data_IF_073742025650
#
_entry.id   IF_073742025650
#
_cell.length_a   1.000
_cell.length_b   1.000
_cell.length_c   1.000
_cell.angle_alpha   90.00
_cell.angle_beta   90.00
_cell.angle_gamma   90.00
#
_symmetry.space_group_name_H-M   'P 1'
#
loop_
_entity.id
_entity.type
_entity.pdbx_description
1 polymer ?
#
# COMPACT_ATOMS: atom_id res chain seq x y z
N UNK A 1 -64.90 -44.28 -15.13
CA UNK A 1 -63.68 -42.96 -14.55
C UNK A 1 -63.00 -42.57 -13.65
N UNK A 2 -62.02 -42.49 -13.97
CA UNK A 2 -61.46 -41.50 -12.78
C UNK A 2 -60.63 -42.63 -11.68
N UNK A 3 -59.31 -43.30 -11.86
CA UNK A 3 -58.34 -42.56 -11.95
C UNK A 3 -57.54 -41.85 -10.59
N UNK A 4 -56.87 -42.69 -9.74
CA UNK A 4 -55.95 -41.93 -8.79
C UNK A 4 -54.81 -42.90 -8.72
N UNK A 5 -53.79 -42.93 -8.81
CA UNK A 5 -52.22 -43.65 -8.71
C UNK A 5 -51.40 -42.55 -7.72
N UNK A 6 -51.24 -43.04 -6.34
CA UNK A 6 -49.97 -42.43 -5.75
C UNK A 6 -48.76 -43.41 -5.53
N UNK A 7 -48.02 -42.61 -6.42
CA UNK A 7 -46.41 -42.66 -6.15
C UNK A 7 -45.79 -41.84 -5.35
N UNK A 8 -44.95 -42.55 -4.10
CA UNK A 8 -44.79 -41.93 -3.42
C UNK A 8 -43.07 -41.65 -4.08
N UNK A 9 -42.63 -40.11 -4.36
CA UNK A 9 -41.09 -40.12 -4.94
C UNK A 9 -40.35 -39.30 -3.88
N UNK A 10 -39.15 -40.68 -3.12
CA UNK A 10 -38.42 -40.00 -2.62
C UNK A 10 -37.05 -39.86 -3.06
N UNK A 11 -37.16 -38.21 -2.61
CA UNK A 11 -35.69 -37.67 -3.63
C UNK A 11 -34.59 -37.57 -2.50
N UNK A 12 -33.92 -38.18 -2.97
CA UNK A 12 -32.38 -38.57 -2.27
C UNK A 12 -31.68 -37.26 -2.44
N UNK A 13 -31.83 -36.56 -1.73
CA UNK A 13 -30.66 -35.30 -1.33
C UNK A 13 -28.96 -36.13 -1.15
N UNK A 14 -28.28 -35.87 -2.36
CA UNK A 14 -26.72 -36.27 -2.37
C UNK A 14 -25.89 -34.68 -1.67
N UNK A 15 -25.58 -34.81 -0.63
CA UNK A 15 -24.91 -34.32 0.27
C UNK A 15 -23.55 -34.14 -0.47
N UNK A 16 -22.92 -33.24 -1.21
CA UNK A 16 -21.71 -33.15 -1.92
C UNK A 16 -20.45 -32.49 -0.66
N UNK A 17 -19.83 -33.64 0.55
CA UNK A 17 -18.90 -32.66 1.15
C UNK A 17 -17.70 -32.09 0.43
N UNK A 18 -17.98 -30.74 0.16
CA UNK A 18 -16.76 -30.53 -0.53
C UNK A 18 -15.27 -30.30 0.76
N UNK A 19 -14.41 -31.38 0.81
CA UNK A 19 -13.51 -31.58 1.19
C UNK A 19 -12.77 -29.54 0.60
N UNK A 20 -12.43 -29.07 2.01
CA UNK A 20 -11.68 -28.04 1.62
C UNK A 20 -10.55 -28.31 2.02
N UNK A 21 -9.17 -28.23 1.32
CA UNK A 21 -7.78 -28.50 1.65
C UNK A 21 -7.81 -27.51 2.76
N UNK A 22 -6.91 -28.34 4.16
CA UNK A 22 -6.53 -27.75 5.21
C UNK A 22 -4.87 -27.57 4.78
N UNK A 23 -4.82 -26.55 3.85
CA UNK A 23 -3.53 -26.07 3.09
C UNK A 23 -3.05 -24.96 3.40
N UNK A 24 -3.95 -24.09 4.55
CA UNK A 24 -3.49 -22.36 4.57
C UNK A 24 -2.74 -22.36 6.32
N UNK A 25 -2.99 -23.38 7.35
CA UNK A 25 -2.40 -23.16 8.55
C UNK A 25 -1.05 -23.73 9.10
N UNK A 26 -0.48 -23.05 8.14
CA UNK A 26 1.45 -23.44 8.24
C UNK A 26 2.33 -22.67 7.86
N UNK A 27 2.14 -21.72 7.80
CA UNK A 27 3.31 -20.93 7.16
C UNK A 27 3.92 -20.01 8.00
N UNK A 28 5.12 -20.34 8.15
CA UNK A 28 5.65 -19.43 9.41
C UNK A 28 5.64 -18.07 9.54
N UNK A 29 5.02 -16.93 10.52
CA UNK A 29 4.80 -15.72 10.25
C UNK A 29 6.01 -15.05 9.49
N UNK A 30 6.01 -14.16 9.12
CA UNK A 30 6.50 -13.48 7.58
C UNK A 30 7.57 -12.55 8.81
N UNK A 31 8.92 -12.64 8.90
CA UNK A 31 9.75 -11.53 10.01
C UNK A 31 9.43 -10.32 9.42
N UNK A 32 8.98 -9.19 10.47
CA UNK A 32 9.09 -7.10 10.43
C UNK A 32 10.41 -7.38 9.44
N UNK A 33 10.25 -6.28 8.91
CA UNK A 33 11.42 -5.65 8.15
C UNK A 33 12.89 -5.17 9.07
N UNK A 34 13.54 -5.29 8.86
CA UNK A 34 14.80 -4.88 9.29
C UNK A 34 14.65 -3.37 8.79
N UNK A 35 15.68 -2.49 10.01
CA UNK A 35 15.77 -0.99 9.53
C UNK A 35 16.86 -1.06 8.14
N UNK A 36 17.27 -1.53 7.69
CA UNK A 36 18.67 -1.88 6.65
C UNK A 36 17.43 -2.21 5.57
N UNK A 37 16.39 -3.27 5.25
CA UNK A 37 15.79 -3.74 4.29
C UNK A 37 14.51 -2.87 4.11
N UNK A 38 14.47 -1.70 4.78
CA UNK A 38 13.95 -0.91 4.25
C UNK A 38 14.31 0.04 3.72
N UNK A 39 14.10 0.73 2.38
CA UNK A 39 14.86 1.59 1.93
C UNK A 39 13.94 2.79 1.94
N UNK A 40 14.69 4.61 1.82
CA UNK A 40 13.78 5.58 1.48
C UNK A 40 14.58 6.39 0.53
N UNK A 41 13.64 6.31 -0.23
CA UNK A 41 13.85 7.49 -0.97
C UNK A 41 13.47 8.70 -1.64
N UNK A 42 13.44 10.17 -2.30
CA UNK A 42 12.69 11.23 -2.56
C UNK A 42 11.27 10.42 -3.14
N UNK A 43 10.40 11.39 -3.11
CA UNK A 43 9.29 11.34 -3.80
C UNK A 43 8.37 12.15 -3.96
N UNK A 44 7.25 12.29 -5.34
CA UNK A 44 7.37 13.38 -5.92
C UNK A 44 5.72 12.97 -6.41
N UNK A 45 4.99 13.74 -5.83
CA UNK A 45 3.66 13.35 -6.05
C UNK A 45 2.98 13.98 -7.74
N UNK A 46 3.66 14.81 -8.46
CA UNK A 46 3.66 15.59 -9.64
C UNK A 46 4.34 14.69 -10.58
N UNK A 47 5.28 13.66 -9.90
CA UNK A 47 6.12 12.78 -11.20
C UNK A 47 6.05 11.63 -10.23
N UNK A 48 4.73 10.82 -9.88
CA UNK A 48 4.40 9.72 -9.07
C UNK A 48 4.81 8.49 -9.57
N UNK A 49 5.21 8.39 -10.87
CA UNK A 49 5.54 6.92 -11.57
C UNK A 49 6.89 7.37 -11.85
N UNK A 50 8.04 8.40 -11.22
CA UNK A 50 9.03 8.66 -11.41
C UNK A 50 9.74 7.84 -10.09
N UNK A 51 10.62 7.07 -10.36
CA UNK A 51 11.86 6.48 -8.98
C UNK A 51 13.10 7.91 -9.30
N UNK A 52 12.86 8.31 -8.40
CA UNK A 52 14.03 9.70 -8.03
C UNK A 52 14.98 8.88 -7.24
N UNK A 53 16.31 9.55 -7.91
CA UNK A 53 17.83 9.33 -7.25
C UNK A 53 17.89 10.17 -6.02
N UNK A 54 18.31 9.45 -5.29
CA UNK A 54 18.07 9.91 -3.93
C UNK A 54 19.67 10.88 -3.61
N UNK A 55 20.21 11.28 -5.39
CA UNK A 55 21.48 12.13 -4.77
C UNK A 55 20.79 13.05 -6.04
N UNK A 56 19.62 13.20 -5.93
CA UNK A 56 18.79 13.76 -7.30
C UNK A 56 18.85 15.49 -5.93
N UNK A 57 19.82 16.57 -6.70
CA UNK A 57 19.62 17.45 -5.93
C UNK A 57 18.28 18.25 -6.20
N UNK A 58 17.35 18.54 -4.41
CA UNK A 58 16.00 19.10 -4.62
C UNK A 58 15.35 19.32 -3.28
N UNK A 59 14.18 19.42 -3.08
CA UNK A 59 13.61 19.73 -1.60
C UNK A 59 12.53 18.26 -0.87
N UNK A 60 13.46 17.31 -1.51
CA UNK A 60 12.83 16.24 -1.22
C UNK A 60 13.13 15.63 0.21
N UNK A 61 14.22 16.31 0.85
CA UNK A 61 14.45 15.50 1.70
C UNK A 61 13.62 16.45 3.15
N UNK A 62 12.34 16.77 3.11
CA UNK A 62 12.23 17.67 4.40
C UNK A 62 11.18 16.93 5.32
N UNK A 63 10.48 15.63 4.36
CA UNK A 63 10.20 14.75 5.55
C UNK A 63 11.28 13.87 6.05
N UNK A 64 11.12 13.74 6.86
CA UNK A 64 11.60 12.38 7.94
C UNK A 64 11.01 10.97 7.75
N UNK A 65 11.84 10.10 8.15
CA UNK A 65 11.19 8.54 7.97
C UNK A 65 12.03 8.01 9.23
N UNK A 66 11.46 7.31 10.21
CA UNK A 66 12.04 6.54 11.41
C UNK A 66 11.52 5.00 10.85
N UNK A 67 12.36 4.08 11.17
CA UNK A 67 12.29 2.77 10.53
C UNK A 67 12.16 1.50 11.52
N UNK A 68 11.79 1.95 12.67
CA UNK A 68 12.32 0.69 14.43
C UNK A 68 10.89 0.16 14.44
N UNK A 69 10.69 -1.12 14.03
CA UNK A 69 9.19 -2.00 14.07
C UNK A 69 8.10 -1.62 13.30
N UNK A 70 8.32 -0.23 12.74
CA UNK A 70 6.94 0.59 12.16
C UNK A 70 8.13 1.69 11.58
N UNK A 71 7.14 2.00 10.23
CA UNK A 71 7.72 3.29 9.46
C UNK A 71 6.63 4.17 9.95
N UNK A 72 7.51 5.68 10.26
CA UNK A 72 6.87 6.96 10.05
C UNK A 72 7.30 7.73 9.05
N UNK A 73 6.71 8.19 8.15
CA UNK A 73 6.77 9.13 7.56
C UNK A 73 5.87 10.39 7.60
N UNK A 74 7.15 11.89 8.28
CA UNK A 74 6.36 12.72 9.00
C UNK A 74 7.39 14.32 8.86
N UNK A 75 7.22 15.47 9.06
CA UNK A 75 7.44 16.29 8.61
C UNK A 75 6.97 17.30 8.60
N UNK A 76 7.50 18.76 8.22
CA UNK A 76 6.93 19.93 8.48
C UNK A 76 8.08 20.79 6.92
N UNK A 77 6.85 21.21 5.51
CA UNK A 77 7.34 21.50 4.42
C UNK A 77 7.88 22.77 4.66
N UNK A 78 9.10 23.27 3.98
CA UNK A 78 9.66 24.27 4.21
C UNK A 78 9.84 25.20 3.23
N UNK A 79 9.81 24.72 2.26
CA UNK A 79 9.70 25.11 0.70
C UNK A 79 8.92 24.84 -0.43
N UNK A 80 8.09 25.30 -0.87
CA UNK A 80 6.95 25.16 -1.73
C UNK A 80 6.90 24.48 -3.07
N UNK A 81 8.41 24.30 -3.82
CA UNK A 81 8.58 23.56 -4.83
C UNK A 81 9.85 23.31 -5.40
N UNK A 82 10.39 22.31 -5.63
CA UNK A 82 11.15 21.89 -5.91
C UNK A 82 11.63 21.78 -7.43
N UNK A 83 12.97 20.95 -7.72
CA UNK A 83 12.96 20.88 -9.19
C UNK A 83 13.86 19.33 -9.40
N UNK A 84 13.52 18.84 -11.22
CA UNK A 84 13.82 17.85 -11.33
C UNK A 84 14.43 17.98 -13.00
N UNK A 85 15.50 17.72 -13.40
CA UNK A 85 16.04 18.41 -14.59
C UNK A 85 15.53 19.57 -15.10
N UNK A 86 15.60 20.85 -14.51
CA UNK A 86 15.44 21.79 -14.77
C UNK A 86 13.65 22.30 -14.33
N UNK A 87 12.64 21.49 -14.41
CA UNK A 87 11.46 21.39 -14.47
C UNK A 87 11.42 21.61 -12.80
N UNK A 88 10.37 22.79 -12.89
CA UNK A 88 9.33 22.98 -11.13
C UNK A 88 8.95 22.09 -11.31
N UNK A 89 8.43 21.14 -9.66
CA UNK A 89 7.68 20.05 -9.39
C UNK A 89 6.90 19.91 -7.63
N UNK A 90 6.21 19.71 -7.63
CA UNK A 90 5.65 20.00 -6.34
C UNK A 90 5.08 18.61 -6.07
N UNK A 91 4.63 18.88 -4.43
CA UNK A 91 3.96 17.75 -3.81
C UNK A 91 5.38 16.56 -3.59
N UNK A 92 6.51 17.44 -2.84
CA UNK A 92 7.67 16.99 -2.45
C UNK A 92 7.51 16.09 -1.18
N UNK A 93 8.29 15.03 -1.00
CA UNK A 93 7.98 14.22 0.08
C UNK A 93 9.20 12.84 0.30
N UNK A 94 8.68 11.51 0.64
CA UNK A 94 9.09 10.38 0.90
C UNK A 94 8.28 9.13 0.00
N UNK A 95 9.15 8.27 -0.04
CA UNK A 95 8.54 7.02 -0.07
C UNK A 95 9.65 6.13 0.69
N UNK A 96 8.64 5.14 1.48
CA UNK A 96 9.42 4.54 2.46
C UNK A 96 9.15 2.82 0.89
N UNK A 97 10.17 2.11 0.58
CA UNK A 97 9.86 1.02 0.68
C UNK A 97 10.42 -0.41 1.22
N UNK A 98 9.55 -1.36 1.13
CA UNK A 98 9.85 -2.64 2.11
C UNK A 98 9.94 -3.92 1.12
N UNK A 99 10.73 -5.10 1.45
CA UNK A 99 10.77 -5.91 0.32
C UNK A 99 9.05 -6.16 -0.07
N UNK A 100 9.09 -7.13 -1.16
CA UNK A 100 7.51 -8.00 -1.68
C UNK A 100 7.57 -9.02 -1.26
N UNK A 101 7.61 -9.27 0.25
CA UNK A 101 6.83 -10.96 1.00
C UNK A 101 5.85 -10.51 1.52
N UNK A 102 5.03 -11.53 1.30
CA UNK A 102 3.30 -11.48 1.70
C UNK A 102 3.41 -11.30 3.34
N UNK A 103 3.08 -9.85 3.88
CA UNK A 103 3.05 -9.24 4.48
C UNK A 103 1.63 -8.39 5.07
N UNK A 104 1.44 -8.01 6.29
CA UNK A 104 -0.35 -7.62 6.93
C UNK A 104 0.62 -6.46 7.26
N UNK A 105 -0.48 -5.43 7.86
CA UNK A 105 -0.34 -4.24 8.99
C UNK A 105 -1.56 -3.57 9.19
N UNK A 106 -0.92 -2.41 9.91
CA UNK A 106 -1.65 -1.00 10.25
C UNK A 106 -1.34 0.29 9.43
N UNK A 107 -1.96 1.02 8.67
CA UNK A 107 -1.43 2.14 8.18
C UNK A 107 -2.98 3.49 8.78
N UNK A 108 -2.28 4.52 9.64
CA UNK A 108 -2.52 5.41 10.10
C UNK A 108 -2.29 7.04 9.76
N UNK A 109 -2.73 7.89 9.17
CA UNK A 109 -2.33 9.16 8.71
C UNK A 109 -3.25 9.35 9.89
N UNK A 110 -1.51 10.30 11.03
CA UNK A 110 -2.09 11.36 12.50
C UNK A 110 -2.68 12.67 11.53
N UNK A 111 -3.02 12.94 10.46
CA UNK A 111 -2.89 14.24 9.90
C UNK A 111 -3.72 13.70 8.33
N UNK A 112 -4.86 13.97 8.34
CA UNK A 112 -5.72 13.11 7.23
C UNK A 112 -5.21 13.79 5.52
N UNK A 113 -5.22 12.68 4.84
CA UNK A 113 -5.56 13.61 3.20
C UNK A 113 -6.60 14.83 2.60
N UNK A 114 -5.92 15.84 2.30
CA UNK A 114 -6.32 17.31 1.31
C UNK A 114 -5.52 17.11 0.61
N UNK A 115 -6.19 17.30 -0.79
CA UNK A 115 -5.90 16.86 -2.26
C UNK A 115 -5.11 18.00 -2.78
N UNK A 116 -5.34 19.09 -1.85
CA UNK A 116 -3.90 20.68 -2.91
C UNK A 116 -3.03 20.66 -1.54
N UNK A 117 -2.81 19.69 -0.33
CA UNK A 117 -2.08 20.00 0.53
C UNK A 117 -0.96 19.08 1.00
N UNK A 118 -1.90 17.76 0.86
CA UNK A 118 -1.21 16.48 1.67
C UNK A 118 -1.92 15.53 0.90
N UNK A 119 -1.01 14.48 0.46
CA UNK A 119 -1.30 13.42 -0.24
C UNK A 119 -0.34 12.26 0.05
N UNK A 120 -1.48 10.97 0.37
CA UNK A 120 -0.63 9.41 0.46
C UNK A 120 -0.55 8.85 -0.35
N UNK A 121 0.24 7.67 -1.17
CA UNK A 121 0.54 7.23 -1.80
C UNK A 121 0.67 5.45 -1.63
N UNK A 122 0.41 4.59 -2.34
CA UNK A 122 0.78 3.35 -1.98
C UNK A 122 1.66 2.76 -3.35
N UNK A 123 2.49 2.28 -3.47
CA UNK A 123 3.20 1.80 -4.71
C UNK A 123 3.58 0.20 -4.78
N UNK A 124 3.98 -0.17 -5.75
CA UNK A 124 4.62 -1.13 -6.34
C UNK A 124 5.91 -0.42 -7.04
N UNK A 125 6.83 -0.98 -6.48
CA UNK A 125 8.52 -0.27 -7.99
C UNK A 125 8.87 -1.46 -8.73
N UNK A 126 8.97 -1.04 -9.51
CA UNK A 126 10.04 -2.01 -11.05
C UNK A 126 10.90 -1.61 -10.84
N UNK A 127 11.47 -2.13 -11.87
CA UNK A 127 13.12 -1.98 -12.36
C UNK A 127 13.32 -0.13 -11.96
N UNK A 128 12.88 0.28 -13.01
CA UNK A 128 12.83 1.85 -13.40
C UNK A 128 11.45 2.74 -13.42
N UNK A 129 10.66 2.36 -12.72
CA UNK A 129 9.71 3.43 -12.33
C UNK A 129 9.04 2.51 -11.07
N UNK A 130 7.86 3.80 -10.53
CA UNK A 130 7.03 3.43 -9.50
C UNK A 130 5.85 3.39 -10.10
N UNK A 131 5.12 2.38 -9.79
CA UNK A 131 3.49 2.14 -10.31
C UNK A 131 2.78 2.47 -8.76
N UNK A 132 2.07 3.75 -9.04
CA UNK A 132 0.96 4.33 -7.76
C UNK A 132 -0.17 5.05 -7.76
N UNK A 133 -0.55 4.56 -6.82
CA UNK A 133 -2.08 4.53 -6.38
C UNK A 133 -2.18 6.10 -5.36
N UNK A 134 -2.83 7.18 -5.55
CA UNK A 134 -3.12 7.91 -4.58
C UNK A 134 -4.07 7.21 -3.37
N UNK A 135 -4.10 7.31 -1.99
CA UNK A 135 -5.25 6.67 -1.10
C UNK A 135 -5.98 7.91 -0.51
N UNK A 136 -6.82 8.09 -0.53
CA UNK A 136 -7.48 9.22 0.61
C UNK A 136 -7.81 8.43 1.96
N UNK A 137 -7.04 9.07 3.28
CA UNK A 137 -6.92 8.67 4.25
C UNK A 137 -7.83 9.54 5.30
N UNK A 138 -8.58 9.66 5.91
CA UNK A 138 -9.15 10.27 7.47
C UNK A 138 -7.94 10.10 8.28
N UNK A 139 -7.79 11.24 9.18
CA UNK A 139 -7.04 11.59 9.98
C UNK A 139 -7.59 10.70 10.97
N UNK A 140 -6.47 10.12 11.62
CA UNK A 140 -6.75 9.32 12.42
C UNK A 140 -7.23 7.90 12.65
N UNK A 141 -8.28 7.65 11.31
CA UNK A 141 -8.93 5.96 10.97
C UNK A 141 -7.70 5.47 10.87
N UNK A 142 -7.49 4.08 11.13
CA UNK A 142 -6.92 2.73 10.92
C UNK A 142 -7.46 2.35 10.01
N UNK A 143 -6.63 1.69 9.00
CA UNK A 143 -6.38 1.00 7.46
C UNK A 143 -5.36 0.23 7.93
N UNK A 144 -6.40 -1.49 7.33
CA UNK A 144 -5.68 -2.79 6.85
C UNK A 144 -5.12 -2.58 5.94
N UNK A 145 -3.44 -2.87 5.97
CA UNK A 145 -2.74 -2.91 4.55
C UNK A 145 -2.15 -4.18 4.18
N UNK A 146 -2.05 -4.96 3.10
CA UNK A 146 -1.75 -6.38 2.55
C UNK A 146 -1.12 -6.38 1.33
N UNK A 147 0.48 -7.03 1.48
CA UNK A 147 1.01 -7.48 -0.08
C UNK A 147 0.44 -9.01 0.13
N UNK A 148 0.48 -9.47 -1.13
CA UNK A 148 0.29 -10.85 -1.36
C UNK A 148 0.53 -11.17 -2.84
N UNK A 149 1.24 -12.05 -3.07
CA UNK A 149 2.00 -12.42 -3.97
C UNK A 149 1.09 -13.96 -4.48
N UNK A 150 0.18 -13.62 -5.66
CA UNK A 150 -0.44 -14.98 -5.88
C UNK A 150 -1.16 -15.01 -7.19
N UNK A 151 -1.23 -16.20 -8.16
CA UNK A 151 -1.76 -16.33 -9.39
C UNK A 151 0.03 -15.35 -10.78
N UNK A 152 0.73 -15.60 -10.01
CA UNK A 152 1.72 -14.60 -10.30
C UNK A 152 1.55 -13.23 -10.60
N UNK A 153 0.57 -12.59 -9.36
CA UNK A 153 0.96 -11.00 -9.70
C UNK A 153 0.79 -10.98 -8.02
N UNK A 154 1.59 -9.67 -7.87
CA UNK A 154 2.03 -9.66 -6.32
C UNK A 154 0.67 -7.94 -6.46
N UNK A 155 0.21 -7.74 -5.92
CA UNK A 155 -1.27 -7.28 -5.38
C UNK A 155 -1.00 -6.54 -3.72
N UNK A 156 -0.69 -5.18 -3.87
CA UNK A 156 -0.67 -4.40 -2.47
C UNK A 156 -2.50 -3.75 -2.15
N UNK A 157 -2.70 -3.82 -1.35
CA UNK A 157 -4.01 -3.53 -0.76
C UNK A 157 -4.16 -2.64 0.87
N UNK A 158 -5.64 -1.89 0.24
CA UNK A 158 -5.72 -1.04 1.82
C UNK A 158 -7.00 -1.03 2.36
N UNK A 159 -7.37 -1.15 2.90
CA UNK A 159 -8.99 -1.88 3.42
C UNK A 159 -9.49 -0.92 4.62
N UNK A 160 -10.86 -0.47 4.94
CA UNK A 160 -11.25 -0.17 6.16
C UNK A 160 -12.48 -1.01 6.35
N UNK A 161 -12.31 -1.64 7.48
CA UNK A 161 -13.31 -2.88 7.53
C UNK A 161 -13.26 -4.08 6.03
N UNK A 162 -14.15 -4.18 5.46
CA UNK A 162 -14.50 -4.83 4.58
C UNK A 162 -14.14 -4.18 3.12
N UNK A 163 -14.34 -2.53 3.19
CA UNK A 163 -14.13 -1.96 1.99
C UNK A 163 -12.78 -1.54 1.65
N UNK A 164 -12.77 -1.83 0.28
CA UNK A 164 -11.12 -1.47 -0.14
C UNK A 164 -11.25 0.48 -0.79
N UNK A 165 -10.00 0.65 0.03
CA UNK A 165 -9.62 1.69 -0.34
C UNK A 165 -9.15 2.31 -1.31
N UNK A 166 -7.53 1.15 -1.86
CA UNK A 166 -6.86 1.31 -2.94
C UNK A 166 -6.50 -0.43 -3.19
N UNK A 167 -6.40 -0.35 -3.82
CA UNK A 167 -5.61 -1.99 -4.78
C UNK A 167 -4.54 -1.12 -5.96
N UNK A 168 -3.15 -1.88 -6.01
CA UNK A 168 -2.24 -1.97 -7.08
C UNK A 168 -1.90 -3.07 -7.40
N UNK A 169 -1.87 -3.22 -8.11
CA UNK A 169 -1.92 -5.21 -8.94
C UNK A 169 -0.70 -4.63 -9.64
N UNK A 170 0.45 -5.79 -9.42
CA UNK A 170 1.58 -6.00 -11.18
C UNK A 170 2.18 -7.33 -10.71
N UNK A 171 2.24 -8.05 -12.18
CA UNK A 171 3.32 -8.71 -12.53
C UNK A 171 4.23 -9.50 -11.02
N UNK A 172 4.65 -10.39 -10.36
CA UNK A 172 5.38 -10.92 -9.39
C UNK A 172 7.18 -10.12 -10.00
N UNK A 173 7.58 -11.08 -11.18
CA UNK A 173 8.04 -10.92 -11.37
C UNK A 173 8.82 -9.37 -11.78
N UNK A 174 8.25 -8.92 -11.83
CA UNK A 174 8.72 -7.20 -12.06
C UNK A 174 8.63 -6.52 -11.27
N UNK A 175 7.44 -6.80 -9.74
CA UNK A 175 7.87 -6.10 -8.33
C UNK A 175 9.53 -6.40 -7.75
N UNK A 176 9.99 -5.26 -7.40
CA UNK A 176 11.53 -5.28 -6.66
C UNK A 176 11.30 -4.67 -5.13
N UNK A 177 9.93 -3.85 -4.93
CA UNK A 177 9.17 -3.77 -3.68
C UNK A 177 7.96 -3.07 -3.46
N UNK A 178 7.44 -2.95 -2.03
CA UNK A 178 6.23 -2.54 -2.32
C UNK A 178 6.37 -0.96 -1.07
N UNK A 179 5.74 0.26 -1.89
CA UNK A 179 5.66 1.58 -1.05
C UNK A 179 4.48 2.01 -0.15
N UNK A 180 5.02 2.98 0.39
CA UNK A 180 4.05 4.06 1.13
C UNK A 180 4.54 5.34 1.23
N UNK A 181 4.41 6.23 0.48
CA UNK A 181 4.42 7.51 0.70
C UNK A 181 3.50 8.96 1.54
N UNK A 182 4.26 9.65 1.37
CA UNK A 182 3.82 11.06 1.91
C UNK A 182 4.38 12.48 1.13
N UNK A 183 3.13 13.23 0.61
CA UNK A 183 3.87 14.32 0.13
C UNK A 183 3.14 15.64 0.16
N UNK A 184 3.79 16.38 0.50
CA UNK A 184 3.19 18.38 0.80
C UNK A 184 3.48 19.33 -0.27
N UNK A 185 2.08 19.79 -0.45
CA UNK A 185 2.40 21.04 -1.46
C UNK A 185 3.09 22.40 -1.07
N UNK A 186 2.28 23.01 -0.07
CA UNK A 186 2.92 24.40 0.68
C UNK A 186 3.67 24.46 2.36
N UNK A 187 4.48 25.06 2.20
CA UNK A 187 5.33 25.95 3.59
C UNK A 187 4.57 25.65 4.77
N UNK A 188 4.66 24.76 5.63
CA UNK A 188 4.66 24.80 6.65
C UNK A 188 3.38 23.81 7.02
N UNK A 189 2.99 22.88 6.45
CA UNK A 189 2.13 22.35 6.03
C UNK A 189 2.65 20.91 6.65
N UNK A 190 2.06 19.64 7.06
CA UNK A 190 2.46 18.80 8.26
C UNK A 190 2.23 17.62 7.39
N UNK A 191 2.60 16.39 7.02
CA UNK A 191 2.07 14.93 7.05
C UNK A 191 2.60 14.17 8.54
N UNK A 192 2.22 13.22 8.27
CA UNK A 192 2.76 12.05 9.56
C UNK A 192 1.37 10.72 9.06
N UNK A 193 2.24 9.98 8.64
CA UNK A 193 1.97 8.52 8.21
C UNK A 193 2.31 7.39 9.11
N UNK A 194 1.77 6.78 9.36
CA UNK A 194 2.37 5.51 10.47
C UNK A 194 1.88 4.19 9.50
N UNK A 195 2.64 3.32 9.21
CA UNK A 195 2.77 1.94 8.70
C UNK A 195 3.22 0.86 9.55
N UNK A 196 2.35 -0.06 10.47
CA UNK A 196 2.74 -0.55 11.43
C UNK A 196 2.79 -2.30 10.80
N UNK A 197 3.68 -3.30 10.70
CA UNK A 197 3.64 -4.48 10.53
C UNK A 197 3.06 -5.45 11.64
N UNK A 198 2.23 -6.66 11.71
CA UNK A 198 1.51 -7.67 12.41
C UNK A 198 2.84 -8.19 12.83
#
# INVERSE_FOLDING_TARGET
>A
MKNNCFISSTIAFAMVILASSIEAQNSKPVPKPTPSEVRVLPFCGTKKDLKIDPKTKGIFNELSVTKSGRIRIYGTKQDDSGRINGEVVYHNGKIALIPTDDRTGKLVAKLGSQQSVRRYFVALEMEDKLQTEEVTLKEGEIYNWSVKSENGNTTLKITTGQAEVAMITAPTAQVKGVGFAATLRFTKNKADLEVEFD
#
